data_IF_577309079311
#
_entry.id   IF_577309079311
#
_cell.length_a   1.000
_cell.length_b   1.000
_cell.length_c   1.000
_cell.angle_alpha   90.00
_cell.angle_beta   90.00
_cell.angle_gamma   90.00
#
_symmetry.space_group_name_H-M   'P 1'
#
loop_
_entity.id
_entity.type
_entity.pdbx_description
1 polymer ?
#
# COMPACT_ATOMS: atom_id res chain seq x y z
N UNK A 1 -8.60 -38.61 69.62
CA UNK A 1 -9.05 -37.65 69.36
C UNK A 1 -7.98 -36.36 68.22
N UNK A 2 -7.77 -37.24 67.35
CA UNK A 2 -6.89 -36.14 66.87
C UNK A 2 -6.40 -36.11 64.90
N UNK A 3 -7.28 -37.39 64.64
CA UNK A 3 -7.15 -37.84 63.13
C UNK A 3 -8.16 -37.78 62.15
N UNK A 4 -8.95 -37.50 63.13
CA UNK A 4 -10.49 -37.28 62.17
C UNK A 4 -10.49 -36.27 61.62
N UNK A 5 -10.52 -35.29 62.36
CA UNK A 5 -10.52 -33.80 61.93
C UNK A 5 -9.25 -33.09 60.61
N UNK A 6 -8.76 -33.97 60.74
CA UNK A 6 -7.31 -33.95 59.77
C UNK A 6 -8.06 -33.92 58.51
N UNK A 7 -8.32 -34.86 58.32
CA UNK A 7 -9.08 -35.33 56.99
C UNK A 7 -10.07 -35.02 56.23
N UNK A 8 -11.12 -34.33 57.33
CA UNK A 8 -12.42 -33.63 56.68
C UNK A 8 -11.79 -32.09 56.39
N UNK A 9 -10.02 -31.25 57.03
CA UNK A 9 -9.79 -30.17 56.89
C UNK A 9 -9.26 -30.29 55.07
N UNK A 10 -8.52 -31.68 54.67
CA UNK A 10 -8.09 -31.36 53.49
C UNK A 10 -8.73 -32.13 52.46
N UNK A 11 -10.02 -32.43 53.14
CA UNK A 11 -11.34 -32.55 52.08
C UNK A 11 -12.10 -31.35 51.55
N UNK A 12 -12.36 -30.60 52.61
CA UNK A 12 -12.97 -29.30 52.35
C UNK A 12 -11.97 -27.86 51.20
N UNK A 13 -10.60 -28.24 51.54
CA UNK A 13 -9.59 -27.49 50.91
C UNK A 13 -9.67 -28.23 49.39
N UNK A 14 -9.87 -29.26 48.67
CA UNK A 14 -9.46 -29.90 47.98
C UNK A 14 -11.65 -29.60 47.29
N UNK A 15 -12.49 -29.17 47.73
CA UNK A 15 -13.62 -28.76 46.95
C UNK A 15 -13.32 -27.39 46.79
N UNK A 16 -12.61 -26.36 47.55
CA UNK A 16 -12.24 -25.54 46.95
C UNK A 16 -11.62 -25.06 46.43
N UNK A 17 -10.38 -25.84 45.84
CA UNK A 17 -9.75 -25.37 44.71
C UNK A 17 -10.36 -25.82 43.57
N UNK A 18 -11.75 -26.66 43.34
CA UNK A 18 -12.08 -27.05 42.03
C UNK A 18 -13.04 -25.98 41.93
N UNK A 19 -13.32 -24.88 42.18
CA UNK A 19 -14.12 -23.50 41.81
C UNK A 19 -13.58 -22.40 40.80
N UNK A 20 -12.87 -23.54 40.10
CA UNK A 20 -12.56 -21.93 39.33
C UNK A 20 -13.75 -21.33 38.39
N UNK A 21 -14.21 -20.78 38.77
CA UNK A 21 -15.30 -19.62 38.38
C UNK A 21 -14.79 -19.46 37.23
N UNK A 22 -15.22 -19.76 35.71
CA UNK A 22 -15.43 -19.62 34.28
C UNK A 22 -15.77 -18.41 34.50
N UNK A 23 -15.61 -17.08 34.34
CA UNK A 23 -16.09 -16.08 34.30
C UNK A 23 -16.29 -16.25 32.75
N UNK A 24 -17.22 -17.07 32.36
CA UNK A 24 -17.91 -16.87 30.75
C UNK A 24 -17.87 -15.23 30.54
N UNK A 25 -16.59 -14.85 30.12
CA UNK A 25 -16.93 -13.49 29.65
C UNK A 25 -17.98 -13.40 28.20
N UNK A 26 -19.48 -13.02 28.33
CA UNK A 26 -20.46 -13.52 27.44
C UNK A 26 -20.39 -12.66 26.33
N UNK A 27 -19.24 -13.06 24.84
CA UNK A 27 -18.46 -12.33 24.51
C UNK A 27 -19.70 -12.61 23.27
N UNK A 28 -20.63 -11.20 22.82
CA UNK A 28 -21.13 -10.66 21.99
C UNK A 28 -20.90 -10.98 20.82
N UNK A 29 -21.05 -12.05 20.20
CA UNK A 29 -20.97 -12.15 18.65
C UNK A 29 -20.71 -13.54 18.61
N UNK A 30 -20.34 -14.22 17.21
CA UNK A 30 -20.09 -15.25 16.72
C UNK A 30 -21.58 -16.36 16.85
N UNK A 31 -21.37 -17.45 17.74
CA UNK A 31 -23.13 -17.96 18.10
C UNK A 31 -23.52 -17.63 19.06
N UNK A 32 -23.40 -16.67 19.72
CA UNK A 32 -24.10 -16.07 20.94
C UNK A 32 -24.85 -14.54 20.88
N UNK A 33 -25.71 -14.47 19.83
CA UNK A 33 -26.46 -12.93 19.75
C UNK A 33 -27.73 -13.26 20.08
N UNK A 34 -28.49 -14.07 20.53
CA UNK A 34 -29.82 -14.70 21.10
C UNK A 34 -30.58 -13.62 21.80
N UNK A 35 -29.96 -12.35 22.54
CA UNK A 35 -30.41 -11.23 23.45
C UNK A 35 -30.10 -10.21 21.94
N UNK A 36 -29.64 -10.11 21.28
CA UNK A 36 -29.74 -8.94 20.75
C UNK A 36 -30.31 -8.64 19.31
N UNK A 37 -31.06 -7.67 19.45
CA UNK A 37 -31.83 -7.04 18.00
C UNK A 37 -31.43 -6.24 17.11
N UNK A 38 -31.08 -6.93 16.18
CA UNK A 38 -30.65 -6.34 14.94
C UNK A 38 -31.41 -5.49 14.26
N UNK A 39 -31.43 -4.55 13.71
CA UNK A 39 -31.89 -3.85 13.07
C UNK A 39 -30.84 -2.89 11.97
N UNK A 40 -31.72 -3.81 10.62
CA UNK A 40 -31.38 -2.68 8.93
C UNK A 40 -31.94 -2.18 8.35
N UNK A 41 -31.58 -1.16 7.71
CA UNK A 41 -32.26 -0.27 7.08
C UNK A 41 -32.79 -0.94 5.48
N UNK A 42 -32.14 -2.10 5.26
CA UNK A 42 -32.49 -3.33 3.83
C UNK A 42 -31.73 -4.49 4.44
N UNK A 43 -32.78 -5.72 3.56
CA UNK A 43 -32.20 -6.95 4.16
C UNK A 43 -32.69 -8.30 2.58
N UNK A 44 -31.58 -8.50 2.05
CA UNK A 44 -31.51 -9.00 0.55
C UNK A 44 -30.96 -9.78 0.30
N UNK A 45 -31.28 -11.15 0.53
CA UNK A 45 -31.10 -12.39 0.21
C UNK A 45 -29.71 -12.65 1.24
N UNK A 46 -28.38 -13.04 0.88
CA UNK A 46 -27.22 -13.56 1.79
C UNK A 46 -27.11 -12.12 2.79
N UNK A 47 -27.56 -11.36 2.48
CA UNK A 47 -27.20 -9.86 3.25
C UNK A 47 -28.26 -9.49 4.29
N UNK A 48 -28.16 -10.46 5.45
CA UNK A 48 -29.31 -9.86 6.51
C UNK A 48 -28.61 -9.09 7.74
N UNK A 49 -29.32 -8.60 8.50
CA UNK A 49 -28.42 -7.95 9.66
C UNK A 49 -28.14 -8.77 10.71
N UNK A 50 -28.46 -10.31 11.02
CA UNK A 50 -27.88 -11.66 11.71
C UNK A 50 -26.08 -11.62 11.37
N UNK A 51 -26.04 -11.34 10.33
CA UNK A 51 -24.73 -11.25 9.72
C UNK A 51 -23.47 -10.60 10.08
N UNK A 52 -23.98 -9.64 10.28
CA UNK A 52 -22.87 -9.16 10.76
C UNK A 52 -22.56 -9.17 12.61
N UNK A 53 -23.44 -9.67 12.92
CA UNK A 53 -22.66 -10.08 14.18
C UNK A 53 -22.75 -11.88 14.65
N UNK A 54 -23.14 -12.65 13.11
CA UNK A 54 -22.80 -13.44 13.40
C UNK A 54 -21.13 -14.84 12.75
N UNK A 55 -21.04 -15.34 12.94
CA UNK A 55 -19.50 -16.16 13.01
C UNK A 55 -19.85 -15.78 11.20
N UNK A 56 -20.74 -15.93 10.20
CA UNK A 56 -21.03 -16.40 8.96
C UNK A 56 -20.80 -14.91 8.50
N UNK A 57 -20.46 -13.93 9.34
CA UNK A 57 -20.12 -12.36 8.32
C UNK A 57 -19.27 -11.81 9.43
N UNK A 58 -18.65 -12.36 10.70
CA UNK A 58 -17.75 -12.08 11.05
C UNK A 58 -16.20 -11.86 10.17
N UNK A 59 -15.35 -10.97 10.10
CA UNK A 59 -14.18 -10.64 9.12
C UNK A 59 -13.11 -11.72 9.76
N UNK A 60 -12.27 -12.01 8.93
CA UNK A 60 -12.30 -11.99 7.34
C UNK A 60 -13.19 -12.75 6.55
N UNK A 61 -14.09 -12.77 6.21
CA UNK A 61 -14.53 -13.81 5.03
C UNK A 61 -14.14 -13.56 3.80
N UNK A 62 -14.59 -14.50 2.64
CA UNK A 62 -14.12 -14.15 1.15
C UNK A 62 -14.81 -12.96 0.61
N UNK A 63 -15.55 -12.28 1.02
CA UNK A 63 -16.42 -11.49 0.12
C UNK A 63 -15.89 -10.19 0.70
N UNK A 64 -15.73 -9.85 1.91
CA UNK A 64 -15.02 -8.69 2.99
C UNK A 64 -13.32 -8.63 2.40
N UNK A 65 -12.71 -10.03 2.04
CA UNK A 65 -11.33 -9.95 1.82
C UNK A 65 -11.25 -9.76 0.06
N UNK A 66 -12.08 -9.84 -0.60
CA UNK A 66 -12.43 -9.45 -2.11
C UNK A 66 -12.48 -8.24 -2.14
N UNK A 67 -13.54 -7.36 -1.29
CA UNK A 67 -13.91 -6.14 -0.99
C UNK A 67 -12.62 -5.05 -1.01
N UNK A 68 -11.92 -5.41 0.16
CA UNK A 68 -10.86 -5.41 0.81
C UNK A 68 -9.36 -5.06 -0.43
N UNK A 69 -9.03 -6.16 -0.75
CA UNK A 69 -8.24 -6.21 -1.96
C UNK A 69 -9.00 -5.03 -2.97
N UNK A 70 -10.09 -5.17 -3.36
CA UNK A 70 -10.48 -4.26 -4.38
C UNK A 70 -10.35 -2.64 -4.41
N UNK A 71 -10.14 -2.34 -3.11
CA UNK A 71 -9.34 -1.03 -2.64
C UNK A 71 -7.90 -1.01 -2.44
N UNK A 72 -7.66 -1.82 -1.95
CA UNK A 72 -6.42 -2.02 -1.72
C UNK A 72 -4.70 -2.26 -2.99
N UNK A 73 -5.33 -2.71 -3.29
CA UNK A 73 -4.54 -3.42 -4.59
C UNK A 73 -5.17 -2.89 -6.11
N UNK A 74 -4.22 -3.23 -7.15
CA UNK A 74 -4.92 -2.88 -8.31
C UNK A 74 -5.70 -3.83 -9.44
N UNK A 75 -6.06 -5.58 -8.57
CA UNK A 75 -6.26 -6.64 -9.16
C UNK A 75 -5.98 -7.40 -7.59
N UNK A 76 -6.92 -8.49 -7.84
CA UNK A 76 -6.22 -9.72 -6.63
C UNK A 76 -7.12 -10.86 -7.22
N UNK A 77 -5.48 -11.89 -7.30
CA UNK A 77 -6.37 -13.41 -7.78
C UNK A 77 -6.77 -14.16 -6.30
N UNK A 78 -7.89 -15.17 -6.67
CA UNK A 78 -8.82 -15.66 -5.50
C UNK A 78 -7.75 -16.78 -4.67
N UNK A 79 -6.65 -16.98 -4.91
CA UNK A 79 -5.43 -17.82 -3.69
C UNK A 79 -5.19 -16.61 -2.71
N UNK A 80 -4.68 -14.94 -3.43
CA UNK A 80 -4.74 -14.35 -2.49
C UNK A 80 -6.06 -13.95 -1.17
N UNK A 81 -7.40 -13.79 -2.04
CA UNK A 81 -8.55 -13.53 -1.42
C UNK A 81 -8.54 -14.90 -0.33
N UNK A 82 -8.55 -15.84 -0.60
CA UNK A 82 -8.49 -17.36 0.53
C UNK A 82 -7.59 -17.26 1.65
N UNK A 83 -6.48 -16.84 1.38
CA UNK A 83 -5.20 -16.60 2.48
C UNK A 83 -5.36 -15.29 3.23
N UNK A 84 -5.86 -13.95 3.13
CA UNK A 84 -6.84 -13.24 3.69
C UNK A 84 -7.55 -13.35 4.35
N UNK A 85 -8.43 -14.27 4.00
CA UNK A 85 -9.26 -15.03 4.83
C UNK A 85 -9.29 -15.68 6.24
N UNK A 86 -7.99 -16.20 6.23
CA UNK A 86 -7.53 -17.14 6.79
C UNK A 86 -6.66 -16.31 7.83
N UNK A 87 -5.62 -15.63 7.37
CA UNK A 87 -4.72 -14.95 8.13
C UNK A 87 -5.26 -13.00 8.80
N UNK A 88 -6.33 -12.56 8.06
CA UNK A 88 -6.81 -11.16 8.24
C UNK A 88 -6.15 -10.13 7.90
N UNK A 89 -6.30 -8.78 7.71
CA UNK A 89 -6.23 -7.68 7.02
C UNK A 89 -4.97 -7.04 7.58
N UNK A 90 -5.18 -7.33 8.69
CA UNK A 90 -4.09 -6.26 10.01
C UNK A 90 -2.83 -7.10 9.48
N UNK A 91 -2.65 -8.37 9.40
CA UNK A 91 -1.28 -9.48 8.90
C UNK A 91 -1.01 -9.32 7.65
N UNK A 92 -2.10 -8.90 6.75
CA UNK A 92 -1.27 -8.71 5.56
C UNK A 92 -1.11 -7.56 5.05
N UNK A 93 -1.32 -6.32 5.52
CA UNK A 93 -0.89 -4.95 5.75
C UNK A 93 0.27 -4.98 6.00
N UNK A 94 0.84 -5.46 7.14
CA UNK A 94 1.75 -5.54 7.97
C UNK A 94 3.36 -6.02 7.19
N UNK A 95 2.64 -7.12 6.70
CA UNK A 95 3.85 -8.42 6.09
C UNK A 95 3.70 -7.40 4.46
N UNK A 96 2.79 -6.68 3.61
CA UNK A 96 2.99 -5.72 2.65
C UNK A 96 3.82 -4.67 2.81
N UNK A 97 3.59 -3.85 3.98
CA UNK A 97 4.21 -2.77 4.16
C UNK A 97 5.59 -2.76 4.42
N UNK A 98 5.88 -4.06 4.86
CA UNK A 98 7.81 -4.78 5.13
C UNK A 98 8.65 -5.55 4.16
N UNK A 99 7.31 -5.24 2.78
CA UNK A 99 8.21 -6.01 1.34
C UNK A 99 9.21 -4.78 1.05
N UNK A 100 10.08 -4.58 0.62
CA UNK A 100 11.48 -3.82 -0.03
C UNK A 100 10.55 -3.67 -1.61
N UNK A 101 10.97 -2.62 -1.82
CA UNK A 101 10.53 -2.24 -3.32
C UNK A 101 10.84 -3.34 -4.18
N UNK A 102 10.15 -3.86 -5.33
CA UNK A 102 10.93 -4.67 -6.21
C UNK A 102 12.05 -4.44 -7.00
N UNK A 103 11.85 -3.48 -7.86
CA UNK A 103 12.81 -2.72 -8.53
C UNK A 103 12.63 -1.32 -8.97
N UNK A 104 13.94 -0.29 -8.91
CA UNK A 104 13.62 0.76 -9.70
C UNK A 104 12.78 0.99 -11.03
N UNK A 105 12.26 1.74 -11.56
CA UNK A 105 11.42 1.96 -12.96
C UNK A 105 12.43 2.65 -13.74
N UNK A 106 13.12 3.54 -13.14
CA UNK A 106 14.79 4.22 -13.56
C UNK A 106 15.79 3.25 -14.50
N UNK A 107 15.73 2.05 -13.37
CA UNK A 107 16.69 1.51 -13.39
C UNK A 107 16.57 0.66 -14.91
N UNK A 108 15.10 -0.01 -14.86
CA UNK A 108 14.66 -0.93 -15.92
C UNK A 108 14.66 0.19 -17.14
N UNK A 109 14.05 1.11 -16.77
CA UNK A 109 14.64 2.12 -18.32
C UNK A 109 15.96 2.04 -18.85
N UNK A 110 16.72 1.96 -18.14
CA UNK A 110 18.21 1.97 -18.56
C UNK A 110 18.68 0.72 -19.30
N UNK A 111 18.01 -0.13 -18.51
CA UNK A 111 18.38 -1.57 -19.10
C UNK A 111 17.59 -1.66 -20.56
N UNK A 112 16.15 -1.39 -20.24
CA UNK A 112 15.58 -1.04 -21.91
C UNK A 112 16.16 -0.20 -22.94
N UNK A 113 17.02 0.39 -22.58
CA UNK A 113 17.95 1.41 -23.67
C UNK A 113 19.63 0.70 -24.04
N UNK A 114 19.90 -0.05 -22.98
CA UNK A 114 21.06 -1.29 -23.24
C UNK A 114 20.89 -2.19 -24.10
N UNK A 115 19.55 -2.62 -24.20
CA UNK A 115 18.48 -3.67 -24.97
C UNK A 115 18.71 -3.29 -26.34
N UNK A 116 18.13 -1.58 -26.42
CA UNK A 116 18.00 -1.09 -27.91
C UNK A 116 19.75 -0.89 -28.24
N UNK A 117 20.63 -0.57 -27.56
CA UNK A 117 21.90 -0.33 -28.04
C UNK A 117 22.55 -2.02 -28.91
N UNK A 118 22.58 -2.86 -28.01
CA UNK A 118 22.90 -3.98 -28.03
C UNK A 118 22.26 -4.08 -29.65
N UNK A 119 20.71 -4.00 -30.02
CA UNK A 119 20.50 -4.23 -31.05
C UNK A 119 21.10 -3.15 -32.60
N UNK A 120 21.22 -2.18 -32.48
CA UNK A 120 21.61 -1.35 -32.96
C UNK A 120 23.45 -1.79 -33.38
N UNK A 121 23.73 -1.93 -32.80
CA UNK A 121 25.47 -2.83 -32.70
C UNK A 121 25.14 -3.94 -33.67
N UNK A 122 24.19 -4.94 -33.27
CA UNK A 122 24.09 -6.30 -33.92
C UNK A 122 23.47 -5.78 -35.18
N UNK A 123 23.15 -5.17 -35.61
CA UNK A 123 22.83 -4.18 -36.83
C UNK A 123 23.74 -3.80 -38.06
N UNK A 124 24.51 -3.57 -36.83
CA UNK A 124 25.82 -2.62 -38.07
C UNK A 124 25.41 -1.36 -37.58
N UNK A 125 24.56 -0.55 -37.11
CA UNK A 125 24.14 0.80 -36.67
C UNK A 125 24.91 1.29 -35.60
N UNK A 126 25.10 2.51 -35.13
CA UNK A 126 25.77 3.60 -34.66
C UNK A 126 25.38 3.10 -33.19
N UNK A 127 25.91 2.54 -31.86
CA UNK A 127 24.90 2.44 -30.70
C UNK A 127 24.73 3.50 -29.82
N UNK A 128 25.76 4.74 -30.39
CA UNK A 128 25.45 6.25 -29.34
C UNK A 128 24.17 6.35 -29.92
N UNK A 129 23.59 6.01 -30.95
CA UNK A 129 22.18 6.82 -31.62
C UNK A 129 21.11 5.87 -30.32
N UNK A 130 21.66 4.75 -29.59
CA UNK A 130 20.60 4.13 -28.43
C UNK A 130 19.78 5.86 -27.34
N UNK A 131 18.54 5.98 -27.65
CA UNK A 131 18.19 6.76 -26.39
C UNK A 131 16.91 6.06 -26.10
N UNK A 132 15.91 6.75 -24.41
CA UNK A 132 15.32 6.39 -23.86
C UNK A 132 14.29 7.04 -24.53
N UNK A 133 13.59 6.00 -25.08
CA UNK A 133 12.22 6.39 -25.97
C UNK A 133 11.21 6.41 -24.86
N UNK A 134 9.74 8.03 -24.85
CA UNK A 134 9.28 7.71 -24.12
C UNK A 134 8.26 6.82 -24.06
N UNK A 135 7.71 5.95 -24.74
CA UNK A 135 7.25 4.40 -24.06
C UNK A 135 8.00 4.04 -23.05
N UNK A 136 9.06 4.31 -23.05
CA UNK A 136 10.05 3.07 -21.81
C UNK A 136 9.68 3.37 -20.48
N UNK A 137 8.85 4.42 -19.79
CA UNK A 137 8.60 5.01 -18.54
C UNK A 137 7.55 4.03 -18.98
N UNK A 138 5.83 4.23 -19.75
CA UNK A 138 5.22 3.13 -19.59
C UNK A 138 5.28 2.05 -19.58
N UNK A 139 6.00 1.33 -20.16
CA UNK A 139 6.75 -0.59 -19.69
C UNK A 139 7.34 -0.16 -18.65
N UNK A 140 8.32 0.58 -18.15
CA UNK A 140 8.62 0.33 -16.44
C UNK A 140 7.22 -0.07 -15.15
N UNK A 141 6.83 1.03 -16.05
CA UNK A 141 5.53 1.30 -14.93
C UNK A 141 4.46 -0.09 -14.96
N UNK A 142 3.95 -0.30 -16.22
CA UNK A 142 2.93 -1.77 -16.59
C UNK A 142 4.36 -2.95 -15.97
N UNK A 143 5.65 -3.38 -15.82
CA UNK A 143 6.23 -4.15 -15.27
C UNK A 143 6.23 -4.03 -14.71
N UNK A 144 6.04 -3.02 -13.49
CA UNK A 144 6.09 -3.03 -11.91
C UNK A 144 4.76 -3.32 -11.37
N UNK A 145 3.91 -2.67 -11.77
CA UNK A 145 2.19 -3.20 -11.38
C UNK A 145 2.23 -4.58 -11.81
N UNK A 146 2.34 -4.81 -12.88
CA UNK A 146 2.33 -6.28 -12.79
C UNK A 146 3.20 -7.62 -12.09
N UNK A 147 4.14 -7.27 -12.02
CA UNK A 147 5.11 -8.14 -11.76
C UNK A 147 5.56 -8.02 -9.93
N UNK A 148 5.24 -7.02 -9.48
CA UNK A 148 6.07 -6.88 -8.14
C UNK A 148 5.15 -7.36 -7.29
N UNK A 149 5.60 -7.88 -6.30
CA UNK A 149 5.05 -8.11 -5.11
C UNK A 149 4.16 -7.65 -4.25
N UNK A 150 4.88 -6.50 -4.32
CA UNK A 150 4.59 -5.13 -2.75
C UNK A 150 3.29 -4.15 -4.19
N UNK A 151 2.14 -5.14 -3.79
CA UNK A 151 0.93 -4.54 -4.53
C UNK A 151 0.26 -3.07 -3.95
N UNK A 152 0.43 -3.53 -2.61
CA UNK A 152 -0.19 -2.21 -1.50
C UNK A 152 0.68 -0.88 -2.04
N UNK A 153 1.78 -1.17 -1.58
CA UNK A 153 2.81 0.12 -2.79
C UNK A 153 2.36 0.87 -3.53
N UNK A 154 2.31 -0.05 -4.69
CA UNK A 154 2.05 -0.17 -5.97
C UNK A 154 0.27 0.94 -5.91
N UNK A 155 -0.09 0.54 -4.97
CA UNK A 155 -1.65 0.95 -5.05
C UNK A 155 -1.19 2.70 -4.42
N UNK A 156 -1.09 2.83 -3.45
CA UNK A 156 -0.93 3.87 -2.91
C UNK A 156 0.78 5.35 -3.58
N UNK A 157 1.63 4.30 -4.24
CA UNK A 157 2.39 5.17 -4.96
C UNK A 157 0.70 5.77 -6.24
N UNK A 158 0.21 5.04 -6.59
CA UNK A 158 -0.26 5.51 -8.12
C UNK A 158 -1.43 6.59 -7.16
N UNK A 159 -2.04 6.22 -6.15
CA UNK A 159 -2.65 7.87 -5.73
C UNK A 159 -1.89 9.08 -5.32
N UNK A 160 -0.79 8.38 -4.69
CA UNK A 160 0.23 9.72 -4.86
C UNK A 160 0.49 10.62 -5.88
N UNK A 161 0.29 9.82 -7.06
CA UNK A 161 1.00 9.95 -8.84
C UNK A 161 -0.29 11.45 -9.02
N UNK A 162 -1.86 11.04 -8.10
CA UNK A 162 -3.02 11.62 -8.70
C UNK A 162 -3.03 13.11 -7.60
N UNK A 163 -2.25 12.99 -6.69
CA UNK A 163 -2.10 14.22 -5.59
C UNK A 163 -0.98 14.93 -6.16
N UNK A 164 0.29 14.40 -6.52
CA UNK A 164 1.58 15.26 -7.12
C UNK A 164 2.06 15.04 -8.30
N UNK A 165 0.75 15.73 -9.46
CA UNK A 165 0.85 15.41 -10.73
C UNK A 165 2.06 15.75 -11.14
N UNK A 166 2.45 15.35 -12.21
CA UNK A 166 3.14 15.31 -13.39
C UNK A 166 2.90 15.16 -15.11
N UNK A 167 3.02 15.96 -16.35
CA UNK A 167 2.54 15.15 -17.39
C UNK A 167 3.69 14.97 -18.43
N UNK A 168 3.24 13.84 -19.21
CA UNK A 168 4.13 13.21 -20.44
C UNK A 168 4.41 14.97 -21.12
N UNK A 169 2.88 15.35 -21.49
CA UNK A 169 2.84 16.21 -22.76
C UNK A 169 3.10 17.43 -21.56
N UNK A 170 4.20 17.89 -21.28
CA UNK A 170 4.95 19.17 -20.89
C UNK A 170 6.61 19.17 -21.37
N UNK A 171 7.28 20.58 -20.57
CA UNK A 171 8.30 20.45 -21.35
C UNK A 171 9.36 18.78 -20.46
N UNK A 172 8.68 18.22 -19.94
CA UNK A 172 9.42 16.45 -19.93
C UNK A 172 8.95 15.56 -20.78
N UNK A 173 8.60 16.53 -22.26
CA UNK A 173 8.40 15.19 -23.21
C UNK A 173 10.06 15.04 -23.24
N UNK A 174 10.36 13.75 -23.54
CA UNK A 174 11.63 13.15 -23.91
C UNK A 174 12.09 12.73 -23.00
N UNK A 175 11.85 13.18 -21.44
CA UNK A 175 12.25 12.79 -20.12
C UNK A 175 12.04 12.04 -20.00
N UNK A 176 12.25 10.44 -20.12
CA UNK A 176 11.91 9.30 -20.01
C UNK A 176 12.35 8.63 -18.45
N UNK A 177 13.71 9.09 -18.50
CA UNK A 177 14.74 8.59 -16.95
C UNK A 177 13.49 9.89 -15.83
N UNK A 178 13.30 11.10 -16.12
CA UNK A 178 13.18 11.71 -15.23
C UNK A 178 11.85 11.32 -14.57
N UNK A 179 10.52 11.01 -15.83
CA UNK A 179 9.51 10.64 -15.39
C UNK A 179 9.72 9.35 -14.55
N UNK A 180 10.38 8.48 -14.85
CA UNK A 180 11.14 7.12 -13.79
C UNK A 180 11.41 7.09 -12.65
N UNK A 181 12.47 8.47 -12.38
CA UNK A 181 12.99 8.61 -11.30
C UNK A 181 11.78 8.88 -10.34
N UNK A 182 10.87 10.13 -10.92
CA UNK A 182 9.73 10.47 -10.22
C UNK A 182 9.23 9.38 -9.24
N UNK A 183 8.57 8.71 -9.70
CA UNK A 183 7.93 7.50 -9.70
C UNK A 183 8.92 7.09 -8.44
N UNK A 184 9.71 6.44 -8.92
CA UNK A 184 10.46 5.88 -8.17
C UNK A 184 10.34 6.43 -6.72
N UNK A 185 10.53 7.96 -6.69
CA UNK A 185 10.44 8.74 -5.33
C UNK A 185 9.07 8.31 -4.46
N UNK A 186 8.14 8.33 -5.43
CA UNK A 186 6.13 7.84 -5.04
C UNK A 186 6.73 6.52 -4.23
N UNK A 187 7.27 5.53 -4.73
CA UNK A 187 7.49 3.99 -4.40
C UNK A 187 8.08 3.94 -3.15
N UNK A 188 9.14 4.97 -2.66
CA UNK A 188 9.85 5.27 -1.72
C UNK A 188 8.79 5.37 -0.73
N UNK A 189 8.25 6.76 -0.70
CA UNK A 189 7.59 7.66 0.19
C UNK A 189 5.82 7.16 0.31
N UNK A 190 5.73 5.89 0.08
CA UNK A 190 4.59 5.28 -0.09
C UNK A 190 3.96 5.14 1.19
N UNK A 191 4.73 4.68 2.71
CA UNK A 191 4.57 3.91 3.88
C UNK A 191 5.66 5.11 4.70
N UNK A 192 5.97 6.69 3.94
CA UNK A 192 7.04 6.85 4.88
C UNK A 192 6.21 8.23 5.52
N UNK A 193 7.07 9.50 5.82
CA UNK A 193 6.33 10.77 6.41
C UNK A 193 6.18 11.79 5.29
N UNK A 194 5.12 12.24 5.64
CA UNK A 194 4.77 12.89 4.17
C UNK A 194 5.33 14.70 3.70
N UNK A 195 6.38 14.78 5.31
CA UNK A 195 6.98 16.53 5.59
C UNK A 195 8.04 16.15 4.29
N UNK A 196 8.37 14.70 4.30
CA UNK A 196 9.79 14.13 3.69
C UNK A 196 9.37 13.61 2.30
N UNK A 197 8.40 13.38 2.03
CA UNK A 197 7.63 12.97 0.85
C UNK A 197 7.58 14.64 0.34
N UNK A 198 7.33 15.75 0.41
CA UNK A 198 6.77 16.89 -0.22
C UNK A 198 8.26 17.69 -0.13
N UNK A 199 9.28 17.45 0.72
CA UNK A 199 10.73 17.79 0.44
C UNK A 199 11.40 17.32 -0.08
N UNK A 200 11.53 16.19 -1.04
CA UNK A 200 11.73 15.13 -1.89
C UNK A 200 10.86 15.53 -3.07
N UNK A 201 9.59 15.31 -3.03
CA UNK A 201 8.95 16.12 -4.52
C UNK A 201 9.82 17.44 -4.69
N UNK A 202 9.47 18.43 -4.29
CA UNK A 202 10.22 19.54 -4.14
C UNK A 202 11.34 20.08 -4.64
N UNK A 203 12.02 19.35 -4.41
CA UNK A 203 13.40 19.27 -4.94
C UNK A 203 13.57 17.98 -6.32
N UNK A 204 13.28 17.42 -6.49
CA UNK A 204 12.96 16.64 -7.92
C UNK A 204 13.19 17.61 -9.30
N UNK A 205 14.30 17.42 -9.80
CA UNK A 205 14.44 17.99 -10.96
C UNK A 205 13.22 17.94 -11.55
N UNK A 206 12.55 16.83 -11.94
CA UNK A 206 11.22 16.55 -12.88
C UNK A 206 9.84 17.64 -12.79
N UNK A 207 9.83 18.00 -10.92
CA UNK A 207 8.98 18.86 -10.14
C UNK A 207 9.15 20.22 -10.96
N UNK A 208 10.49 20.29 -10.69
CA UNK A 208 11.01 21.79 -10.57
C UNK A 208 10.81 22.35 -12.47
N UNK A 209 11.02 21.07 -13.50
CA UNK A 209 10.61 21.21 -15.04
C UNK A 209 9.30 21.78 -14.77
N UNK A 210 7.90 21.15 -14.77
CA UNK A 210 6.73 20.69 -14.61
C UNK A 210 6.54 22.02 -14.11
N UNK A 211 6.54 22.50 -12.94
CA UNK A 211 6.25 23.96 -12.36
C UNK A 211 6.98 25.41 -13.10
N UNK A 212 8.02 25.04 -14.13
CA UNK A 212 8.64 25.92 -14.43
C UNK A 212 9.36 26.74 -13.67
N UNK A 213 10.21 26.28 -12.34
CA UNK A 213 10.82 26.83 -11.38
C UNK A 213 12.46 26.03 -11.64
N UNK A 214 12.59 25.83 -12.63
CA UNK A 214 14.17 25.39 -12.63
C UNK A 214 14.38 26.55 -13.32
N UNK A 215 15.82 26.76 -12.98
CA UNK A 215 16.37 28.21 -13.06
C UNK A 215 16.11 29.42 -12.20
N UNK A 216 14.96 29.36 -11.25
CA UNK A 216 14.66 30.49 -10.56
C UNK A 216 15.66 31.11 -9.91
N UNK A 217 15.97 32.39 -10.27
CA UNK A 217 17.38 33.13 -9.60
C UNK A 217 16.88 33.70 -8.33
N UNK A 218 17.94 34.23 -7.71
CA UNK A 218 17.28 35.25 -6.58
C UNK A 218 16.90 36.50 -6.42
N UNK A 219 15.88 37.05 -6.20
CA UNK A 219 15.36 38.25 -6.49
C UNK A 219 16.48 39.13 -6.63
N UNK A 220 16.61 39.93 -7.48
CA UNK A 220 17.78 41.16 -8.11
C UNK A 220 17.16 42.57 -8.45
N UNK A 221 17.52 43.22 -7.14
CA UNK A 221 17.02 44.66 -7.71
C UNK A 221 17.74 45.75 -8.51
N UNK A 222 18.92 45.04 -8.52
CA UNK A 222 19.32 45.57 -10.01
C UNK A 222 19.35 45.87 -10.57
N UNK A 223 18.86 44.10 -11.28
CA UNK A 223 18.50 43.85 -12.73
C UNK A 223 17.09 43.60 -12.56
N UNK A 224 16.42 44.09 -12.07
CA UNK A 224 15.29 43.87 -12.38
C UNK A 224 14.53 42.50 -12.02
N UNK A 225 15.06 41.41 -11.70
CA UNK A 225 14.52 40.24 -11.53
C UNK A 225 13.93 39.87 -10.07
N UNK A 226 12.58 39.60 -9.88
CA UNK A 226 11.65 39.18 -8.52
C UNK A 226 11.50 37.91 -8.65
N UNK A 227 11.87 36.98 -7.73
CA UNK A 227 11.51 36.16 -7.63
C UNK A 227 9.77 35.58 -7.95
N UNK A 228 9.26 34.53 -8.19
CA UNK A 228 8.11 34.23 -7.71
C UNK A 228 7.76 33.78 -6.51
N UNK A 229 7.10 34.65 -5.57
CA UNK A 229 7.47 34.47 -3.82
C UNK A 229 6.06 33.34 -4.39
N UNK A 230 6.48 32.47 -3.34
CA UNK A 230 5.88 31.39 -2.85
C UNK A 230 5.46 32.33 -1.70
N UNK A 231 3.86 32.15 -1.65
CA UNK A 231 3.22 32.39 -0.75
C UNK A 231 3.22 32.18 1.01
N UNK A 232 3.72 32.82 1.72
CA UNK A 232 4.20 32.37 3.01
C UNK A 232 3.20 31.68 3.95
#
# INVERSE_FOLDING_TARGET
>A
MRTEHFILFFGVIFVFWNCHSLLAQDVIGGTNFTNVKITTSNSQGKAIGERTISDAGLQPNLNAASRFLGQATLGADLETITAISETGFSEWIDAQTSLPIAFSLKTYVDELVEIYRDSLAANGEDPEEAYARSEYWRFAWWQYVMSAPDVLRSRVALALSEIFVISENSPLDGETKGLASYYDLLLKHSFGNYRDLLYDISTHPTMGIYLTFMNNSKTDVEDNQFQMKLCP
#
